data_IF_047812594238
#
_entry.id   IF_047812594238
#
_cell.length_a   1.000
_cell.length_b   1.000
_cell.length_c   1.000
_cell.angle_alpha   90.00
_cell.angle_beta   90.00
_cell.angle_gamma   90.00
#
_symmetry.space_group_name_H-M   'P 1'
#
loop_
_entity.id
_entity.type
_entity.pdbx_description
1 polymer ?
#
# COMPACT_ATOMS: atom_id res chain seq x y z
N UNK A 1 -30.91 25.31 -16.38
CA UNK A 1 -29.36 25.96 -16.70
C UNK A 1 -28.51 23.97 -16.57
N UNK A 2 -27.72 23.62 -17.44
CA UNK A 2 -27.14 22.80 -17.58
C UNK A 2 -26.30 22.84 -16.50
N UNK A 3 -25.97 21.54 -15.17
CA UNK A 3 -25.00 21.72 -14.76
C UNK A 3 -23.61 22.31 -15.08
N UNK A 4 -23.28 23.32 -13.97
CA UNK A 4 -21.85 23.61 -14.38
C UNK A 4 -20.55 22.62 -15.13
N UNK A 5 -19.92 23.33 -16.09
CA UNK A 5 -18.82 22.37 -16.52
C UNK A 5 -17.76 21.69 -14.85
N UNK A 6 -17.65 20.65 -15.28
CA UNK A 6 -16.52 19.80 -13.77
C UNK A 6 -15.30 19.29 -14.52
N UNK A 7 -14.39 19.85 -13.92
CA UNK A 7 -13.14 19.32 -14.55
C UNK A 7 -13.00 17.97 -14.07
N UNK A 8 -11.98 17.24 -14.74
CA UNK A 8 -11.85 15.61 -14.32
C UNK A 8 -11.40 15.61 -13.15
N UNK A 9 -10.28 16.50 -11.98
CA UNK A 9 -10.49 16.62 -10.94
C UNK A 9 -11.95 16.36 -9.91
N UNK A 10 -12.74 17.69 -10.33
CA UNK A 10 -14.02 17.16 -9.56
C UNK A 10 -15.05 16.64 -9.71
N UNK A 11 -14.52 15.47 -10.56
CA UNK A 11 -16.02 14.27 -11.44
C UNK A 11 -14.96 12.77 -10.19
N UNK A 12 -13.74 13.12 -10.53
CA UNK A 12 -13.12 12.37 -9.16
C UNK A 12 -13.18 12.51 -7.57
N UNK A 13 -12.79 13.55 -7.30
CA UNK A 13 -13.44 13.89 -6.25
C UNK A 13 -14.81 13.69 -5.81
N UNK A 14 -15.76 14.42 -6.50
CA UNK A 14 -17.36 14.09 -5.89
C UNK A 14 -17.45 12.53 -5.61
N UNK A 15 -17.04 11.79 -6.82
CA UNK A 15 -16.86 10.53 -6.59
C UNK A 15 -16.94 9.44 -5.91
N UNK A 16 -15.87 9.96 -4.84
CA UNK A 16 -15.43 9.48 -3.48
C UNK A 16 -15.57 10.17 -1.97
N UNK A 17 -16.51 11.52 -2.31
CA UNK A 17 -16.65 11.97 -1.12
C UNK A 17 -18.08 11.25 -0.19
N UNK A 18 -17.29 10.68 0.48
CA UNK A 18 -18.42 9.85 2.28
C UNK A 18 -19.41 11.02 2.34
N UNK A 19 -18.69 11.92 3.22
CA UNK A 19 -19.24 13.24 3.98
C UNK A 19 -18.87 14.45 3.46
N UNK A 20 -19.49 15.18 2.89
CA UNK A 20 -19.13 16.91 2.09
C UNK A 20 -18.02 17.49 3.35
N UNK A 21 -17.76 18.48 2.85
CA UNK A 21 -16.99 19.07 3.67
C UNK A 21 -17.89 20.30 4.60
N UNK A 22 -17.61 21.20 5.43
CA UNK A 22 -18.23 21.50 6.17
C UNK A 22 -17.14 22.89 6.86
N UNK A 23 -17.86 24.12 7.21
CA UNK A 23 -16.25 24.77 7.69
C UNK A 23 -16.20 24.55 8.73
N UNK A 24 -16.40 23.72 9.71
CA UNK A 24 -15.16 23.28 10.60
C UNK A 24 -14.88 21.59 10.68
N UNK A 25 -15.11 21.57 9.52
CA UNK A 25 -14.60 19.62 9.50
C UNK A 25 -14.42 19.31 7.71
N UNK A 26 -13.02 18.71 7.52
CA UNK A 26 -12.79 18.21 5.64
C UNK A 26 -13.80 17.47 5.64
N UNK A 27 -14.15 17.46 4.33
CA UNK A 27 -14.47 16.22 3.56
C UNK A 27 -13.85 15.32 4.09
N UNK A 28 -14.76 13.77 4.34
CA UNK A 28 -14.14 12.42 4.53
C UNK A 28 -14.47 11.85 2.97
N UNK A 29 -13.25 11.45 2.91
CA UNK A 29 -13.30 10.43 1.16
C UNK A 29 -12.75 8.93 1.50
N UNK A 30 -13.09 8.10 0.63
CA UNK A 30 -13.14 6.77 0.52
C UNK A 30 -12.04 6.69 -0.12
N UNK A 31 -10.95 5.67 -0.20
CA UNK A 31 -9.75 5.34 -0.67
C UNK A 31 -10.00 4.03 -1.15
N UNK A 32 -10.03 3.71 -2.29
CA UNK A 32 -9.69 2.59 -3.33
C UNK A 32 -9.22 1.86 -3.09
N UNK A 33 -8.04 2.30 -3.01
CA UNK A 33 -6.75 1.16 -2.90
C UNK A 33 -5.24 1.93 -2.32
N UNK A 34 -5.16 0.95 -1.27
CA UNK A 34 -3.87 1.13 -0.80
C UNK A 34 -2.71 0.11 -0.99
N UNK A 35 -1.55 1.00 -1.80
CA UNK A 35 -0.57 0.46 -2.14
C UNK A 35 0.80 0.98 -0.91
N UNK A 36 1.17 -0.21 -0.73
CA UNK A 36 1.89 -0.01 0.82
C UNK A 36 3.34 -1.30 0.46
N UNK A 37 4.32 -0.73 0.96
CA UNK A 37 5.43 -1.27 1.38
C UNK A 37 6.34 -1.47 2.33
N UNK A 38 7.92 -1.55 2.79
CA UNK A 38 8.05 -2.29 3.69
C UNK A 38 8.92 -0.79 4.51
N UNK A 39 9.01 0.40 3.76
CA UNK A 39 9.44 1.34 4.35
C UNK A 39 8.56 2.01 5.54
N UNK A 40 7.34 2.39 5.33
CA UNK A 40 6.59 3.32 6.00
C UNK A 40 5.10 2.52 6.27
N UNK A 41 4.56 1.49 5.81
CA UNK A 41 3.49 0.72 6.30
C UNK A 41 4.13 -0.16 7.49
N UNK A 42 4.53 -0.58 7.80
CA UNK A 42 5.18 -0.95 9.25
C UNK A 42 4.61 -0.21 10.65
N UNK A 43 4.52 1.38 10.48
CA UNK A 43 3.95 1.54 11.71
C UNK A 43 2.64 1.95 11.55
N UNK A 44 2.35 1.98 10.52
CA UNK A 44 0.91 2.11 10.55
C UNK A 44 -0.16 0.74 10.69
N UNK A 45 0.67 -0.36 10.84
CA UNK A 45 0.43 -1.80 10.92
C UNK A 45 0.34 -1.72 12.35
N UNK A 46 1.36 -1.43 12.95
CA UNK A 46 1.56 -1.40 14.94
C UNK A 46 0.51 -0.30 15.23
N UNK A 47 -0.23 0.94 14.87
CA UNK A 47 -1.24 1.49 15.21
C UNK A 47 -2.72 0.65 14.98
N UNK A 48 -2.75 0.19 14.21
CA UNK A 48 -3.87 -0.93 14.03
C UNK A 48 -3.88 -1.96 15.13
N UNK A 49 -2.57 -2.45 15.18
CA UNK A 49 -2.58 -3.58 16.71
C UNK A 49 -2.65 -2.97 18.08
N UNK A 50 -1.94 -1.57 18.24
CA UNK A 50 -2.02 -0.95 19.60
C UNK A 50 -3.53 -0.26 19.69
N UNK A 51 -4.55 -0.42 18.71
CA UNK A 51 -5.84 0.27 18.64
C UNK A 51 -6.85 -1.34 18.80
N UNK A 52 -6.34 -2.04 18.79
CA UNK A 52 -6.91 -3.45 18.48
C UNK A 52 -7.99 -3.38 16.92
N UNK A 53 -7.46 -2.43 16.05
CA UNK A 53 -8.45 -2.44 14.89
C UNK A 53 -7.86 -3.80 13.63
N UNK A 54 -8.69 -4.00 12.83
CA UNK A 54 -7.95 -4.71 11.55
C UNK A 54 -7.94 -3.93 10.29
N UNK A 55 -6.96 -4.13 9.28
CA UNK A 55 -7.26 -3.51 8.14
C UNK A 55 -8.79 -3.60 7.39
N UNK A 56 -9.22 -2.75 7.32
CA UNK A 56 -10.59 -2.64 6.75
C UNK A 56 -11.15 -3.52 5.21
N UNK A 57 -10.22 -3.38 4.10
CA UNK A 57 -10.40 -3.77 3.21
C UNK A 57 -8.96 -4.31 2.54
N UNK A 58 -8.76 -5.63 3.30
CA UNK A 58 -7.63 -6.18 2.73
C UNK A 58 -7.39 -6.60 1.42
N UNK A 59 -8.76 -6.82 0.24
CA UNK A 59 -8.53 -7.01 -0.89
C UNK A 59 -8.55 -5.51 -1.30
N UNK A 60 -8.83 -4.63 -1.19
CA UNK A 60 -8.06 -3.02 -1.25
C UNK A 60 -6.70 -2.64 -0.62
N UNK A 61 -5.68 -3.32 -0.31
CA UNK A 61 -4.78 -3.11 -0.12
C UNK A 61 -3.55 -4.35 -0.91
N UNK A 62 -2.40 -3.71 -1.39
CA UNK A 62 -2.15 -4.45 -1.87
C UNK A 62 0.02 -3.91 -1.84
N UNK A 63 0.69 -4.96 -1.34
CA UNK A 63 2.13 -4.13 -1.10
C UNK A 63 2.39 -5.21 -1.85
N UNK A 64 4.37 -4.39 -1.48
CA UNK A 64 5.64 -5.04 -2.54
C UNK A 64 6.98 -4.70 -1.65
N UNK A 65 7.64 -5.33 -2.39
CA UNK A 65 9.10 -4.88 -1.84
C UNK A 65 10.12 -4.50 -2.80
N UNK A 66 10.65 -3.14 -2.14
CA UNK A 66 10.70 -2.30 -3.56
C UNK A 66 11.96 -1.39 -2.97
N UNK A 67 11.98 -1.09 -1.88
CA UNK A 67 13.50 -0.20 -1.24
C UNK A 67 14.40 -0.85 -0.28
N UNK A 68 14.13 -1.74 0.68
CA UNK A 68 15.15 -2.06 1.24
C UNK A 68 15.83 -3.90 0.97
N UNK A 69 15.50 -3.89 -0.38
CA UNK A 69 15.63 -4.93 -1.13
C UNK A 69 17.18 -5.23 -1.59
N UNK A 70 17.78 -6.05 -1.12
CA UNK A 70 19.22 -6.04 -1.43
C UNK A 70 18.98 -7.00 -3.03
N UNK A 71 19.89 -6.66 -4.34
CA UNK A 71 20.07 -6.52 -5.83
C UNK A 71 21.08 -7.85 -5.63
N UNK A 72 21.89 -8.75 -4.76
CA UNK A 72 21.86 -10.11 -4.96
C UNK A 72 21.33 -10.95 -5.08
N UNK A 73 21.15 -12.28 -5.41
CA UNK A 73 20.76 -13.16 -4.69
C UNK A 73 21.14 -13.72 -3.24
N UNK A 74 19.57 -14.91 -3.18
CA UNK A 74 20.27 -14.99 -1.86
C UNK A 74 21.39 -16.06 -1.65
N UNK A 75 22.10 -16.15 -0.90
CA UNK A 75 23.25 -17.68 0.25
C UNK A 75 22.75 -18.52 -0.16
N UNK A 76 23.65 -19.79 -0.40
CA UNK A 76 23.17 -21.19 -0.27
C UNK A 76 22.63 -21.55 0.98
N UNK A 77 22.37 -20.77 2.10
CA UNK A 77 21.09 -21.13 3.16
C UNK A 77 20.15 -20.06 3.23
N UNK A 78 20.11 -19.62 1.65
CA UNK A 78 18.47 -18.45 1.35
C UNK A 78 18.58 -17.12 2.12
N UNK A 79 19.50 -16.93 2.64
CA UNK A 79 19.78 -15.26 3.35
C UNK A 79 20.42 -14.81 2.08
N UNK A 80 19.72 -13.31 2.26
CA UNK A 80 20.28 -12.16 1.48
C UNK A 80 21.00 -11.24 1.90
N UNK A 81 21.52 -11.24 0.87
CA UNK A 81 22.87 -9.94 1.89
C UNK A 81 22.59 -8.65 2.29
N UNK A 82 21.28 -8.31 2.66
CA UNK A 82 21.10 -7.31 3.17
C UNK A 82 22.03 -6.16 3.91
N UNK A 83 21.99 -4.59 3.38
CA UNK A 83 23.16 -3.65 4.07
C UNK A 83 23.00 -3.41 5.20
N UNK A 84 21.66 -3.62 5.94
CA UNK A 84 21.74 -3.37 7.07
C UNK A 84 20.40 -4.44 8.09
N UNK A 85 20.63 -4.54 9.28
CA UNK A 85 19.51 -5.21 9.86
C UNK A 85 18.09 -4.55 9.79
N UNK A 86 18.33 -3.23 10.07
CA UNK A 86 17.27 -2.58 9.80
C UNK A 86 16.21 -2.58 8.73
N UNK A 87 17.48 -2.83 7.20
CA UNK A 87 16.60 -3.26 5.80
C UNK A 87 15.58 -4.43 6.11
N UNK A 88 16.50 -5.43 6.78
CA UNK A 88 16.38 -6.93 6.64
C UNK A 88 15.14 -7.25 7.43
N UNK A 89 14.66 -6.49 8.71
CA UNK A 89 13.75 -6.49 9.68
C UNK A 89 12.78 -5.88 8.93
N UNK A 90 12.73 -4.30 8.01
CA UNK A 90 11.43 -4.01 7.34
C UNK A 90 10.61 -5.24 6.55
N UNK A 91 12.28 -5.47 5.93
CA UNK A 91 10.95 -6.63 5.15
C UNK A 91 10.72 -7.92 5.71
N UNK A 92 11.22 -8.48 6.62
CA UNK A 92 10.13 -9.29 7.58
C UNK A 92 9.39 -8.89 8.18
N UNK A 93 9.03 -7.75 8.42
CA UNK A 93 8.21 -7.36 9.42
C UNK A 93 6.50 -7.11 8.03
N UNK A 94 6.93 -6.13 6.77
CA UNK A 94 6.38 -6.43 6.24
C UNK A 94 5.17 -7.78 5.70
N UNK A 95 6.32 -8.58 5.50
CA UNK A 95 5.70 -10.10 5.13
C UNK A 95 4.96 -10.83 6.03
N UNK A 96 5.35 -10.41 7.50
CA UNK A 96 4.60 -10.41 8.86
C UNK A 96 3.33 -10.36 8.95
N UNK A 97 3.23 -8.81 8.60
CA UNK A 97 1.87 -7.96 8.38
C UNK A 97 0.97 -8.26 7.56
N UNK A 98 1.41 -8.84 6.10
CA UNK A 98 0.76 -8.65 5.15
C UNK A 98 -0.23 -10.14 5.11
N UNK A 99 1.01 -11.15 6.15
CA UNK A 99 0.17 -12.56 6.36
C UNK A 99 -0.91 -12.46 7.09
N UNK A 100 -0.47 -12.05 8.10
CA UNK A 100 -1.52 -11.48 9.31
C UNK A 100 -2.80 -10.68 8.92
N UNK A 101 -2.94 -9.81 8.40
CA UNK A 101 -4.25 -8.77 7.94
C UNK A 101 -4.60 -9.45 6.35
N UNK A 102 -3.65 -10.64 5.78
CA UNK A 102 -4.74 -11.41 4.50
C UNK A 102 -4.43 -10.13 3.51
N UNK A 103 -3.18 -9.32 3.48
CA UNK A 103 -2.84 -8.46 2.11
C UNK A 103 -2.21 -9.07 0.93
N UNK A 104 -2.43 -9.50 -0.01
CA UNK A 104 -1.67 -9.74 -1.14
C UNK A 104 -0.20 -9.32 -1.22
N UNK A 105 0.91 -9.68 -0.98
CA UNK A 105 1.99 -9.38 -1.18
C UNK A 105 3.13 -9.51 -2.40
N UNK A 106 3.46 -9.07 -3.36
CA UNK A 106 4.30 -9.52 -4.07
C UNK A 106 5.70 -9.28 -3.81
N UNK A 107 6.27 -10.60 -2.72
CA UNK A 107 7.37 -10.81 -2.23
C UNK A 107 8.24 -11.03 -3.04
N UNK A 108 9.20 -11.42 -2.63
CA UNK A 108 10.42 -12.26 -3.26
C UNK A 108 10.47 -13.13 -4.45
N UNK A 109 9.37 -14.36 -4.20
CA UNK A 109 9.30 -15.04 -5.02
C UNK A 109 7.90 -14.54 -6.49
N UNK A 110 7.52 -13.50 -6.20
CA UNK A 110 6.68 -12.94 -7.47
C UNK A 110 7.01 -12.71 -8.55
N UNK A 111 6.48 -12.61 -9.53
CA UNK A 111 7.13 -12.68 -10.59
C UNK A 111 6.79 -10.71 -11.00
N UNK A 112 5.42 -10.74 -10.54
CA UNK A 112 4.74 -9.46 -10.18
C UNK A 112 5.26 -7.85 -9.30
N UNK A 113 6.28 -8.66 -8.80
CA UNK A 113 7.41 -7.53 -7.46
C UNK A 113 7.57 -6.99 -8.47
N UNK A 114 7.98 -5.40 -7.81
CA UNK A 114 8.46 -4.43 -8.94
C UNK A 114 8.73 -3.13 -7.84
N UNK A 115 9.09 -1.80 -8.22
CA UNK A 115 8.54 -0.22 -8.03
C UNK A 115 7.41 -0.13 -7.98
N UNK A 116 7.17 -0.07 -6.69
CA UNK A 116 5.40 0.17 -6.64
C UNK A 116 4.49 1.09 -7.40
N UNK A 117 5.28 2.55 -7.99
CA UNK A 117 4.77 3.25 -8.91
C UNK A 117 4.55 2.40 -10.60
N UNK A 118 5.41 1.28 -10.74
CA UNK A 118 5.76 1.26 -12.03
C UNK A 118 4.87 -0.40 -12.32
N UNK A 119 4.90 -1.31 -11.22
CA UNK A 119 3.84 -2.85 -11.00
C UNK A 119 2.61 -2.14 -10.51
N UNK A 120 2.02 -1.36 -9.81
CA UNK A 120 0.87 -0.68 -9.88
C UNK A 120 0.34 -0.80 -10.98
N UNK A 121 0.60 0.38 -12.09
CA UNK A 121 -0.12 0.54 -13.28
C UNK A 121 0.06 -0.87 -14.36
N UNK A 122 0.84 -1.35 -13.99
CA UNK A 122 1.28 -2.50 -14.87
C UNK A 122 -0.06 -4.00 -14.83
N UNK A 123 0.63 -4.50 -13.34
CA UNK A 123 -0.83 -4.76 -13.17
C UNK A 123 -2.23 -4.52 -13.17
N UNK A 124 -3.06 -3.22 -13.90
CA UNK A 124 -3.76 -2.63 -13.66
C UNK A 124 -4.52 -2.59 -12.28
N UNK A 125 -4.08 -2.33 -11.30
CA UNK A 125 -4.33 -1.86 -10.02
C UNK A 125 -4.90 -0.28 -9.86
N UNK A 126 -4.28 0.34 -10.45
CA UNK A 126 -4.66 1.95 -10.57
C UNK A 126 -5.50 2.03 -11.72
N UNK A 127 -7.18 2.66 -12.01
CA UNK A 127 -7.44 2.94 -12.92
C UNK A 127 -7.68 4.27 -12.86
N UNK A 128 -8.38 4.44 -14.20
CA UNK A 128 -9.06 5.65 -14.42
C UNK A 128 -10.41 6.28 -13.77
#
# INVERSE_FOLDING_TARGET
MPPPERTLFDKVWDAHVVTPETAETPAVLYVDLHLVHEVTSPQAFSELDARGLKVRRPGRTFATLDHSTPTLPPDANGKRPYVTAQAEAQVSMLERNCAAHGITLAGWDSADRGIVHVMAPELGLTHP
#
